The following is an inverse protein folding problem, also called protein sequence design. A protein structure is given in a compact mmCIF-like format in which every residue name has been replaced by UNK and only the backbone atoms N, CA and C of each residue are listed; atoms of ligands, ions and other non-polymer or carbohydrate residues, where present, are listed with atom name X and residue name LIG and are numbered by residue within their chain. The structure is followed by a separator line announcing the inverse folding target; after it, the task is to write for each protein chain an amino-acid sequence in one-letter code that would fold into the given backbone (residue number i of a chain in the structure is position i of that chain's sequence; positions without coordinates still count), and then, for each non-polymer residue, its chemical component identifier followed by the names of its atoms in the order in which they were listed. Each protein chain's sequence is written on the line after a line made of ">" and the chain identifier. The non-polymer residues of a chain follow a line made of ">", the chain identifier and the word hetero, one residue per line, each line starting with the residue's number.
data_IF_253508200724
#
_entry.id   IF_253508200724
#
_cell.length_a   1.000
_cell.length_b   1.000
_cell.length_c   1.000
_cell.angle_alpha   90.00
_cell.angle_beta   90.00
_cell.angle_gamma   90.00
#
_symmetry.space_group_name_H-M   'P 1'
#
loop_
_entity.id
_entity.type
_entity.pdbx_description
1 polymer ?
#
# COMPACT_ATOMS: atom_id res chain seq x y z
N UNK A 1 19.08 3.33 -13.03
CA UNK A 1 18.33 2.44 -12.85
C UNK A 1 17.95 2.80 -11.35
N UNK A 2 16.86 3.07 -10.89
CA UNK A 2 16.36 3.23 -9.26
C UNK A 2 15.92 2.16 -8.70
N UNK A 3 16.33 1.25 -8.34
CA UNK A 3 15.44 0.22 -7.38
C UNK A 3 14.61 0.27 -6.44
N UNK A 4 13.26 0.51 -6.24
CA UNK A 4 12.36 0.59 -5.60
C UNK A 4 12.59 -0.27 -4.26
N UNK A 5 13.24 0.08 -3.00
CA UNK A 5 12.76 -0.61 -1.52
C UNK A 5 11.66 -0.20 -0.65
N UNK A 6 11.11 -1.28 -0.54
CA UNK A 6 10.24 -1.18 0.40
C UNK A 6 10.35 -1.70 1.90
N UNK A 7 10.02 -0.74 2.72
CA UNK A 7 10.57 -0.74 4.51
C UNK A 7 9.44 -1.27 5.10
N UNK A 8 9.32 -1.72 5.75
CA UNK A 8 7.80 -2.71 6.27
C UNK A 8 8.70 -2.40 8.00
N UNK A 9 7.59 -1.96 9.19
CA UNK A 9 7.69 -1.88 10.50
C UNK A 9 6.62 -1.54 11.36
N UNK A 10 6.20 -2.42 12.14
CA UNK A 10 4.79 -2.51 12.66
C UNK A 10 5.20 -1.30 13.09
N UNK A 11 3.86 -0.56 13.34
CA UNK A 11 3.15 0.29 13.60
C UNK A 11 3.39 0.26 15.29
N UNK A 12 3.66 1.03 16.35
CA UNK A 12 3.11 0.69 17.75
C UNK A 12 1.75 0.84 17.92
N UNK A 13 1.44 -0.31 18.18
CA UNK A 13 -0.47 -0.45 18.45
C UNK A 13 -1.36 1.03 18.80
N UNK A 14 -2.49 1.24 18.53
CA UNK A 14 -2.84 2.54 18.82
C UNK A 14 -3.02 2.68 20.22
N UNK A 15 -2.63 3.69 20.84
CA UNK A 15 -3.14 4.40 22.22
C UNK A 15 -4.43 4.16 22.14
N UNK A 16 -4.70 3.29 23.07
CA UNK A 16 -6.17 3.25 23.28
C UNK A 16 -7.02 4.37 23.20
N UNK A 17 -7.99 4.82 22.01
CA UNK A 17 -8.42 6.00 22.44
C UNK A 17 -8.85 6.77 20.88
N UNK A 18 -9.74 5.93 20.37
CA UNK A 18 -10.30 7.37 19.07
C UNK A 18 -10.83 8.55 19.52
N UNK A 19 -9.61 8.94 19.91
CA UNK A 19 -9.28 10.50 20.54
C UNK A 19 -8.11 10.83 20.53
N UNK A 20 -8.31 12.52 19.74
CA UNK A 20 -7.37 13.31 19.79
C UNK A 20 -5.92 13.16 19.77
N UNK A 21 -4.95 13.93 18.52
CA UNK A 21 -4.22 14.70 18.97
C UNK A 21 -3.80 15.35 17.06
N UNK A 22 -4.60 16.35 16.65
CA UNK A 22 -3.90 16.48 15.35
C UNK A 22 -2.31 17.34 16.04
N UNK A 23 -1.58 17.06 15.27
CA UNK A 23 -0.27 17.49 15.01
C UNK A 23 0.49 16.74 16.22
N UNK A 24 0.20 15.16 16.51
CA UNK A 24 1.35 14.46 17.09
C UNK A 24 2.52 14.19 16.32
N UNK A 25 3.54 14.69 16.17
CA UNK A 25 4.65 13.89 15.18
C UNK A 25 4.35 12.55 15.34
N UNK A 26 4.75 12.29 13.73
CA UNK A 26 4.82 10.46 13.60
C UNK A 26 5.89 10.05 14.07
N UNK A 27 6.03 9.09 15.49
CA UNK A 27 6.79 8.45 16.13
C UNK A 27 6.69 7.97 14.93
N UNK A 28 8.21 7.72 13.99
CA UNK A 28 8.80 6.99 13.21
C UNK A 28 9.06 5.55 13.56
N UNK A 29 9.09 4.08 13.37
CA UNK A 29 9.37 3.04 13.77
C UNK A 29 10.88 3.08 13.63
N UNK A 30 11.48 2.56 14.57
CA UNK A 30 12.67 2.92 14.68
C UNK A 30 13.61 2.24 13.46
N UNK A 31 13.78 1.73 12.66
CA UNK A 31 13.87 0.67 11.31
C UNK A 31 14.09 1.95 10.44
N UNK A 32 12.65 2.71 10.40
CA UNK A 32 12.27 3.49 9.14
C UNK A 32 13.04 5.05 8.95
N UNK A 33 13.18 5.16 10.34
CA UNK A 33 13.33 6.54 11.15
C UNK A 33 15.10 6.86 11.26
N UNK A 34 15.29 5.10 11.10
CA UNK A 34 17.09 4.66 10.79
C UNK A 34 17.58 5.26 9.49
N UNK A 35 16.55 4.23 8.52
CA UNK A 35 16.69 4.25 7.34
C UNK A 35 16.82 5.15 6.63
N UNK A 36 16.13 5.61 6.61
CA UNK A 36 15.70 7.57 6.24
C UNK A 36 16.57 8.72 6.82
N UNK A 37 17.55 8.30 8.09
CA UNK A 37 18.39 9.51 8.53
C UNK A 37 19.13 9.78 7.84
N UNK A 38 19.36 11.16 7.39
CA UNK A 38 20.03 12.08 6.16
C UNK A 38 19.61 12.01 4.98
N UNK A 39 18.89 11.32 4.73
CA UNK A 39 17.63 11.39 3.41
C UNK A 39 16.66 12.45 3.33
N UNK A 40 15.69 12.48 4.67
CA UNK A 40 15.01 13.21 4.74
C UNK A 40 14.71 13.66 5.79
N UNK A 41 14.15 15.40 5.99
CA UNK A 41 13.81 15.84 6.59
C UNK A 41 12.90 14.84 7.71
N UNK A 42 12.63 14.11 8.71
CA UNK A 42 11.42 13.54 8.88
C UNK A 42 10.38 14.69 9.97
N UNK A 43 11.12 15.21 10.35
CA UNK A 43 10.00 16.42 11.41
C UNK A 43 9.43 17.03 10.56
N UNK A 44 9.68 17.19 9.21
CA UNK A 44 9.04 18.03 7.54
C UNK A 44 7.91 16.98 6.97
N UNK A 45 8.19 16.11 7.31
CA UNK A 45 6.80 15.00 6.58
C UNK A 45 5.47 15.60 7.29
N UNK A 46 4.61 15.20 6.69
CA UNK A 46 3.15 15.92 6.65
C UNK A 46 2.45 14.39 6.49
N UNK A 47 1.24 13.61 7.14
CA UNK A 47 0.75 12.63 6.34
C UNK A 47 0.01 13.41 5.24
N UNK A 48 -0.12 13.09 3.90
CA UNK A 48 -1.23 13.21 2.56
C UNK A 48 -2.57 12.41 2.69
N UNK A 49 -2.19 11.80 2.89
CA UNK A 49 -3.53 10.41 3.25
C UNK A 49 -3.71 9.17 3.95
N UNK A 50 -4.27 8.45 3.91
CA UNK A 50 -4.25 7.12 4.91
C UNK A 50 -4.80 6.30 3.60
N UNK A 51 -3.78 5.13 3.75
CA UNK A 51 -4.72 3.74 3.00
C UNK A 51 -4.57 2.49 4.02
N UNK A 52 -5.88 1.80 3.97
CA UNK A 52 -6.00 0.89 4.86
C UNK A 52 -6.36 -0.40 3.77
N UNK A 53 -5.35 -0.89 3.79
CA UNK A 53 -5.35 -2.55 3.05
C UNK A 53 -5.63 -3.63 3.99
N UNK A 54 -6.54 -4.37 3.75
CA UNK A 54 -7.30 -6.07 4.25
C UNK A 54 -6.93 -6.58 2.66
N UNK A 55 -5.46 -7.32 3.36
CA UNK A 55 -4.81 -8.20 1.94
C UNK A 55 -4.71 -9.66 2.17
N UNK A 56 -5.64 -10.30 1.85
CA UNK A 56 -5.03 -11.99 1.50
C UNK A 56 -3.92 -12.42 0.59
N UNK A 57 -3.15 -12.83 1.11
CA UNK A 57 -2.12 -13.91 0.08
C UNK A 57 -2.25 -15.41 0.17
N UNK A 58 -1.67 -15.11 -0.87
CA UNK A 58 -1.24 -16.44 -1.57
C UNK A 58 -0.18 -17.08 -2.06
N UNK A 59 0.57 -18.18 -1.75
CA UNK A 59 2.13 -18.19 -2.28
C UNK A 59 1.75 -19.46 -3.36
N UNK A 60 2.15 -19.07 -5.30
CA UNK A 60 1.77 -20.13 -5.87
C UNK A 60 3.36 -20.48 -6.31
N UNK A 61 3.52 -21.89 -6.57
CA UNK A 61 4.92 -22.79 -6.42
C UNK A 61 4.53 -23.79 -7.96
N UNK A 62 5.89 -23.84 -8.16
CA UNK A 62 6.02 -24.73 -9.50
C UNK A 62 6.98 -26.03 -9.12
N UNK A 63 6.22 -27.08 -9.14
CA UNK A 63 7.69 -28.10 -8.55
C UNK A 63 7.57 -28.34 -6.84
N UNK A 64 6.96 -27.40 -6.39
CA UNK A 64 7.27 -27.54 -4.85
C UNK A 64 7.83 -26.16 -4.42
N UNK A 65 8.18 -25.16 -5.41
CA UNK A 65 9.11 -24.11 -5.02
C UNK A 65 8.43 -22.88 -5.37
N UNK A 66 8.52 -21.77 -4.33
CA UNK A 66 7.50 -20.75 -4.34
C UNK A 66 8.03 -20.00 -5.76
N UNK A 67 7.16 -19.01 -6.81
CA UNK A 67 7.32 -18.92 -7.79
C UNK A 67 6.67 -17.19 -7.80
N UNK A 68 5.62 -16.86 -7.08
CA UNK A 68 4.93 -15.85 -7.21
C UNK A 68 4.17 -15.54 -5.95
N UNK A 69 3.58 -14.62 -5.26
CA UNK A 69 2.56 -13.96 -4.43
C UNK A 69 1.65 -13.65 -5.26
N UNK A 70 0.37 -13.68 -5.03
CA UNK A 70 -0.56 -13.03 -5.39
C UNK A 70 -1.45 -12.77 -3.88
N UNK A 71 -1.60 -11.25 -3.92
CA UNK A 71 -2.25 -10.46 -3.19
C UNK A 71 -3.77 -10.62 -3.50
N UNK A 72 -4.54 -10.68 -2.79
CA UNK A 72 -5.92 -9.52 -2.80
C UNK A 72 -5.86 -8.56 -1.74
N UNK A 73 -6.14 -7.66 -2.00
CA UNK A 73 -5.96 -6.24 -1.76
C UNK A 73 -7.94 -5.51 -1.97
N UNK A 74 -8.28 -5.19 -0.71
CA UNK A 74 -9.71 -4.52 -0.53
C UNK A 74 -8.84 -3.21 0.38
N UNK A 75 -8.97 -2.26 -0.74
CA UNK A 75 -8.31 -0.86 -0.17
C UNK A 75 -9.61 0.18 0.45
N UNK A 76 -9.08 0.54 0.92
CA UNK A 76 -9.83 1.98 1.29
C UNK A 76 -8.54 2.88 1.84
N UNK A 77 -9.20 4.09 0.93
CA UNK A 77 -8.61 5.46 1.19
C UNK A 77 -9.27 6.70 1.46
N UNK A 78 -8.71 7.44 2.67
CA UNK A 78 -8.93 8.81 3.52
C UNK A 78 -8.59 9.84 3.69
N UNK A 79 -8.80 10.77 3.60
CA UNK A 79 -7.39 12.43 3.87
C UNK A 79 -6.90 12.08 5.04
N UNK A 80 -5.98 12.88 5.64
CA UNK A 80 -5.58 12.63 6.65
C UNK A 80 -6.39 12.95 7.95
N UNK A 81 -6.79 12.82 8.89
CA UNK A 81 -7.27 12.96 10.55
C UNK A 81 -7.20 14.15 10.50
N UNK A 82 -5.51 14.83 10.31
CA UNK A 82 -5.50 16.38 10.20
C UNK A 82 -5.65 17.18 9.30
N UNK A 83 -6.95 17.07 8.63
CA UNK A 83 -7.81 17.79 7.40
C UNK A 83 -8.90 17.23 7.06
N UNK A 84 -9.74 16.36 7.38
CA UNK A 84 -11.23 15.86 7.34
C UNK A 84 -11.75 16.87 7.50
N UNK A 85 -11.72 17.67 8.67
CA UNK A 85 -12.43 18.87 8.67
C UNK A 85 -12.48 19.85 6.97
N UNK A 86 -13.33 19.33 6.47
CA UNK A 86 -13.46 19.94 4.82
C UNK A 86 -13.52 19.14 3.46
N UNK A 87 -13.27 18.10 4.22
CA UNK A 87 -13.06 16.76 2.85
C UNK A 87 -14.34 16.92 2.05
N UNK A 88 -14.48 16.65 1.20
CA UNK A 88 -15.99 16.96 0.39
C UNK A 88 -16.30 14.97 -0.15
N UNK A 89 -14.77 13.97 0.44
CA UNK A 89 -15.34 13.05 0.72
C UNK A 89 -14.30 12.44 1.40
N UNK A 90 -14.94 11.66 2.53
CA UNK A 90 -14.65 11.08 3.93
C UNK A 90 -13.41 9.66 3.62
N UNK A 91 -14.23 8.81 2.15
CA UNK A 91 -13.29 7.90 2.00
C UNK A 91 -14.15 7.42 0.77
N UNK A 92 -12.69 6.51 0.30
CA UNK A 92 -13.26 5.50 -1.04
C UNK A 92 -12.46 4.79 -1.14
N UNK A 93 -13.00 3.58 -1.77
CA UNK A 93 -12.44 2.19 -1.85
C UNK A 93 -12.29 1.53 -3.40
N UNK A 94 -11.55 0.85 -3.80
CA UNK A 94 -11.14 0.03 -4.68
C UNK A 94 -10.62 -1.47 -4.15
N UNK A 95 -10.95 -2.35 -5.23
CA UNK A 95 -10.27 -3.53 -5.14
C UNK A 95 -9.03 -3.59 -6.04
N UNK A 96 -7.61 -4.67 -5.64
CA UNK A 96 -7.14 -4.98 -6.73
C UNK A 96 -6.34 -6.40 -6.76
N UNK A 97 -5.54 -6.79 -7.55
CA UNK A 97 -4.38 -8.26 -7.34
C UNK A 97 -3.36 -7.90 -7.70
N UNK A 98 -2.23 -8.23 -6.92
CA UNK A 98 -1.43 -8.20 -7.12
C UNK A 98 -0.13 -9.19 -7.54
N UNK A 99 0.49 -9.61 -8.12
CA UNK A 99 1.26 -10.55 -8.25
C UNK A 99 2.55 -10.23 -8.66
N UNK A 100 3.62 -10.69 -7.32
CA UNK A 100 4.68 -10.17 -7.47
C UNK A 100 5.67 -11.91 -7.69
N UNK A 101 6.88 -11.22 -7.36
CA UNK A 101 7.72 -12.09 -7.99
C UNK A 101 8.22 -13.00 -6.89
N UNK A 102 8.73 -14.38 -6.15
CA UNK A 102 9.04 -14.82 -5.13
C UNK A 102 10.45 -16.02 -5.65
N UNK A 103 11.30 -15.89 -4.94
CA UNK A 103 12.39 -16.66 -5.00
C UNK A 103 13.44 -16.55 -6.42
N UNK A 104 12.99 -17.70 -7.08
CA UNK A 104 13.32 -17.54 -8.54
C UNK A 104 12.38 -17.21 -9.73
N UNK A 105 11.28 -16.70 -9.11
CA UNK A 105 10.16 -16.62 -9.70
C UNK A 105 10.23 -15.70 -11.56
N UNK A 106 9.99 -15.85 -12.42
CA UNK A 106 10.75 -15.01 -13.66
C UNK A 106 9.47 -14.23 -14.11
N UNK A 107 9.33 -13.19 -14.77
CA UNK A 107 8.48 -12.42 -15.44
C UNK A 107 7.50 -13.07 -16.51
N UNK A 108 8.16 -14.41 -17.35
CA UNK A 108 7.15 -15.61 -17.63
C UNK A 108 6.53 -15.83 -16.70
N UNK A 109 6.56 -16.76 -15.74
CA UNK A 109 5.79 -17.46 -14.36
C UNK A 109 4.82 -16.25 -14.64
N UNK A 110 4.86 -14.57 -13.95
CA UNK A 110 3.95 -13.73 -13.59
C UNK A 110 3.10 -13.53 -14.83
N UNK A 111 3.61 -13.14 -15.92
CA UNK A 111 2.89 -13.27 -17.22
C UNK A 111 1.74 -14.34 -17.46
N UNK A 112 2.00 -15.63 -17.10
CA UNK A 112 1.51 -17.13 -16.70
C UNK A 112 0.18 -17.10 -15.89
N UNK A 113 0.42 -16.65 -14.95
CA UNK A 113 -0.28 -16.15 -13.49
C UNK A 113 -1.59 -14.97 -13.62
N UNK A 114 -0.96 -13.98 -14.37
CA UNK A 114 -1.69 -13.04 -14.97
C UNK A 114 -2.79 -13.39 -15.63
N UNK A 115 -2.60 -13.91 -16.75
CA UNK A 115 -3.73 -14.73 -17.61
C UNK A 115 -4.31 -15.50 -17.51
N UNK A 116 -3.95 -16.52 -16.10
CA UNK A 116 -4.83 -17.48 -15.69
C UNK A 116 -5.98 -16.73 -14.54
N UNK A 117 -5.59 -15.35 -14.10
CA UNK A 117 -6.21 -14.69 -13.28
C UNK A 117 -7.35 -13.83 -14.13
N UNK A 118 -7.01 -13.23 -15.35
CA UNK A 118 -7.66 -12.84 -16.36
C UNK A 118 -8.78 -13.36 -16.26
N UNK A 119 -8.91 -14.70 -16.94
CA UNK A 119 -9.42 -15.62 -17.23
C UNK A 119 -10.84 -16.34 -16.40
N UNK A 120 -10.11 -16.13 -14.85
CA UNK A 120 -11.43 -15.85 -13.68
C UNK A 120 -11.73 -15.14 -13.04
N UNK A 121 -11.33 -13.71 -13.25
CA UNK A 121 -11.90 -12.90 -12.41
C UNK A 121 -12.04 -11.75 -13.45
N UNK A 122 -12.92 -10.42 -13.15
CA UNK A 122 -13.17 -9.23 -14.48
C UNK A 122 -11.95 -8.32 -14.30
N UNK A 123 -10.48 -8.62 -14.29
CA UNK A 123 -9.56 -7.66 -14.30
C UNK A 123 -9.40 -6.75 -15.16
N UNK A 124 -9.08 -5.80 -14.74
CA UNK A 124 -8.00 -4.38 -15.84
C UNK A 124 -6.78 -4.86 -15.46
N UNK A 125 -6.18 -5.26 -16.21
CA UNK A 125 -4.64 -4.18 -16.20
C UNK A 125 -4.65 -3.01 -15.69
N UNK A 126 -3.48 -3.05 -14.48
CA UNK A 126 -3.31 -1.68 -13.90
C UNK A 126 -1.86 -1.34 -13.96
N UNK A 127 -1.60 -0.18 -14.63
CA UNK A 127 -0.39 0.65 -14.61
C UNK A 127 -0.08 1.62 -13.60
N UNK A 128 -1.29 1.88 -12.68
CA UNK A 128 -0.85 3.50 -11.55
C UNK A 128 -0.62 1.97 -10.29
N UNK A 129 0.07 2.75 -9.32
CA UNK A 129 0.28 2.39 -8.13
C UNK A 129 -0.99 2.36 -7.34
N UNK A 130 -1.22 2.13 -6.28
CA UNK A 130 -2.09 2.26 -4.86
C UNK A 130 -2.00 3.44 -5.02
N UNK A 131 -1.12 3.74 -4.59
CA UNK A 131 -1.07 5.88 -3.90
C UNK A 131 -1.42 6.71 -4.92
N UNK A 132 -1.01 6.46 -6.82
CA UNK A 132 -1.64 7.32 -7.28
C UNK A 132 -3.13 7.08 -7.31
N UNK A 133 -3.14 6.01 -7.48
CA UNK A 133 -4.82 5.60 -7.57
C UNK A 133 -5.58 5.97 -6.37
N UNK A 134 -5.43 5.85 -4.81
CA UNK A 134 -5.79 6.47 -4.12
C UNK A 134 -5.55 8.40 -3.80
N UNK A 135 -5.24 8.59 -4.38
CA UNK A 135 -4.63 10.15 -4.78
C UNK A 135 -5.18 10.79 -5.93
N UNK A 136 -5.54 10.04 -7.10
CA UNK A 136 -6.49 10.35 -7.86
C UNK A 136 -8.00 10.45 -7.04
N UNK A 137 -8.79 9.50 -6.49
CA UNK A 137 -9.94 9.42 -6.01
C UNK A 137 -10.28 10.49 -4.94
N UNK A 138 -8.92 10.78 -4.01
CA UNK A 138 -9.32 11.92 -3.31
C UNK A 138 -9.30 13.48 -3.77
N UNK A 139 -7.95 13.50 -4.68
CA UNK A 139 -7.60 14.79 -5.03
C UNK A 139 -8.68 15.66 -5.68
N UNK A 140 -9.86 15.39 -6.28
CA UNK A 140 -10.89 16.15 -6.81
C UNK A 140 -11.79 17.08 -5.14
N UNK A 141 -11.06 16.67 -4.15
CA UNK A 141 -12.15 16.73 -3.16
C UNK A 141 -11.02 17.16 -1.79
N UNK A 142 -10.03 17.45 -2.09
CA UNK A 142 -9.01 18.13 -0.92
C UNK A 142 -8.40 19.44 -1.36
#
# INVERSE_FOLDING_TARGET
>A
LFEREELEAPLAGPAAGRGGAADAAVDWPAPIAARLAGVVDLPALAPVLEIVTLREVFTLGRAGEPVAEVAFDEVTCRPPRAGAAGALIEEAAFSEVEVEALGEGTAEDLRRVGAALEALLPLVAGDVSKLERASALLAPFL
#
